data_IF_196724544836
#
_entry.id   IF_196724544836
#
_cell.length_a   1.000
_cell.length_b   1.000
_cell.length_c   1.000
_cell.angle_alpha   90.00
_cell.angle_beta   90.00
_cell.angle_gamma   90.00
#
_symmetry.space_group_name_H-M   'P 1'
#
loop_
_entity.id
_entity.type
_entity.pdbx_description
1 polymer ?
#
# COMPACT_ATOMS: atom_id res chain seq x y z
N UNK A 1 55.84 -32.83 20.59
CA UNK A 1 55.56 -34.16 20.77
C UNK A 1 54.60 -34.54 19.79
N UNK A 2 54.47 -35.61 18.63
CA UNK A 2 54.08 -36.52 17.77
C UNK A 2 52.50 -36.13 17.61
N UNK A 3 51.70 -35.74 16.16
CA UNK A 3 51.80 -36.66 14.79
C UNK A 3 50.98 -37.44 15.38
N UNK A 4 50.32 -38.02 14.70
CA UNK A 4 49.60 -39.43 13.66
C UNK A 4 47.90 -39.09 12.94
N UNK A 5 48.06 -38.86 12.23
CA UNK A 5 47.59 -39.91 11.37
C UNK A 5 46.21 -40.83 11.52
N UNK A 6 45.08 -40.65 10.71
CA UNK A 6 44.58 -40.99 9.26
C UNK A 6 44.48 -43.07 10.06
N UNK A 7 43.51 -43.25 9.28
CA UNK A 7 43.00 -44.52 9.24
C UNK A 7 41.97 -44.73 9.65
N UNK A 8 40.47 -45.32 8.99
CA UNK A 8 40.42 -45.95 8.09
C UNK A 8 39.79 -47.19 8.39
N UNK A 9 38.48 -47.57 8.68
CA UNK A 9 37.69 -48.56 8.18
C UNK A 9 36.50 -48.61 7.35
N UNK A 10 36.47 -48.72 6.44
CA UNK A 10 36.43 -49.94 5.48
C UNK A 10 35.67 -51.26 5.94
N UNK A 11 34.36 -50.95 5.30
CA UNK A 11 33.94 -52.08 5.33
C UNK A 11 33.43 -52.12 3.44
N UNK A 12 33.97 -52.79 2.85
CA UNK A 12 33.56 -52.68 1.22
C UNK A 12 32.74 -54.68 1.63
N UNK A 13 32.17 -54.30 0.19
CA UNK A 13 30.99 -55.61 -0.25
C UNK A 13 29.94 -55.90 0.31
N UNK A 14 28.94 -56.54 -0.32
CA UNK A 14 28.86 -56.75 -1.93
C UNK A 14 27.53 -57.22 -1.79
N UNK A 15 26.56 -57.05 -3.01
CA UNK A 15 26.01 -57.86 -3.81
C UNK A 15 25.78 -56.86 -5.18
N UNK A 16 25.10 -57.32 -6.05
CA UNK A 16 25.07 -57.19 -7.31
C UNK A 16 23.93 -57.36 -8.45
N UNK A 17 23.47 -57.36 -10.00
CA UNK A 17 22.60 -56.27 -10.20
C UNK A 17 21.91 -57.21 -10.82
N UNK A 18 20.86 -56.18 -11.31
CA UNK A 18 19.74 -56.73 -12.69
C UNK A 18 18.85 -55.35 -12.32
N UNK A 19 18.13 -54.91 -13.63
CA UNK A 19 18.00 -55.35 -14.69
C UNK A 19 17.62 -54.04 -15.71
N UNK A 20 18.27 -53.89 -17.01
CA UNK A 20 17.43 -53.58 -18.25
C UNK A 20 17.21 -52.14 -18.25
N UNK A 21 17.90 -50.70 -18.63
CA UNK A 21 17.20 -50.04 -19.19
C UNK A 21 17.71 -48.63 -19.66
N UNK A 22 18.50 -49.34 -20.40
CA UNK A 22 19.43 -47.75 -21.42
C UNK A 22 18.03 -47.75 -22.42
N UNK A 23 17.43 -46.96 -22.36
CA UNK A 23 17.05 -45.78 -23.18
C UNK A 23 16.72 -44.13 -22.88
N UNK A 24 17.55 -43.59 -23.74
CA UNK A 24 17.23 -41.93 -23.36
C UNK A 24 17.27 -41.17 -22.09
N UNK A 25 18.68 -41.21 -21.66
CA UNK A 25 19.53 -40.62 -20.58
C UNK A 25 19.89 -39.47 -21.01
N UNK A 26 20.15 -39.15 -22.55
CA UNK A 26 20.53 -38.21 -23.43
C UNK A 26 19.58 -36.75 -23.50
N UNK A 27 18.24 -37.45 -23.09
CA UNK A 27 17.35 -36.19 -23.29
C UNK A 27 16.58 -35.32 -21.67
N UNK A 28 17.97 -36.02 -20.31
CA UNK A 28 17.44 -35.66 -19.72
C UNK A 28 18.62 -34.08 -18.61
N UNK A 29 19.41 -33.97 -19.71
CA UNK A 29 20.33 -32.95 -19.61
C UNK A 29 20.04 -31.63 -20.26
N UNK A 30 19.56 -31.18 -20.87
CA UNK A 30 18.79 -30.24 -21.73
C UNK A 30 17.61 -29.40 -21.28
N UNK A 31 16.70 -30.04 -20.93
CA UNK A 31 15.62 -29.90 -20.08
C UNK A 31 15.80 -29.17 -18.78
N UNK A 32 16.93 -28.97 -18.03
CA UNK A 32 17.19 -28.28 -16.76
C UNK A 32 18.22 -26.99 -17.18
N UNK A 33 19.10 -26.93 -18.22
CA UNK A 33 19.37 -25.44 -18.63
C UNK A 33 18.43 -24.39 -18.92
N UNK A 34 17.41 -24.84 -20.16
CA UNK A 34 16.76 -24.04 -20.29
C UNK A 34 15.71 -23.32 -19.20
N UNK A 35 15.41 -24.16 -18.14
CA UNK A 35 14.42 -24.11 -17.00
C UNK A 35 15.18 -22.95 -16.14
N UNK A 36 16.25 -22.75 -16.55
CA UNK A 36 17.30 -21.49 -15.41
C UNK A 36 17.30 -20.73 -16.66
N UNK A 37 17.36 -20.33 -18.09
CA UNK A 37 17.30 -19.44 -18.46
C UNK A 37 15.92 -18.79 -18.37
N UNK A 38 14.81 -19.53 -18.55
CA UNK A 38 13.60 -18.73 -18.40
C UNK A 38 13.44 -18.65 -17.59
N UNK A 39 13.31 -19.11 -16.02
CA UNK A 39 13.79 -18.40 -14.91
C UNK A 39 14.40 -16.62 -14.63
N UNK A 40 15.31 -17.30 -15.12
CA UNK A 40 16.37 -15.58 -14.81
C UNK A 40 16.16 -14.71 -16.01
N UNK A 41 15.64 -14.80 -17.12
CA UNK A 41 14.77 -14.11 -18.14
C UNK A 41 13.45 -13.27 -17.46
N UNK A 42 12.89 -14.33 -16.40
CA UNK A 42 11.63 -13.87 -15.95
C UNK A 42 11.62 -13.17 -14.93
N UNK A 43 12.47 -13.34 -13.85
CA UNK A 43 13.21 -12.54 -13.02
C UNK A 43 13.85 -10.69 -13.62
N UNK A 44 14.45 -10.80 -14.40
CA UNK A 44 15.16 -10.09 -15.03
C UNK A 44 14.00 -9.27 -15.76
N UNK A 45 12.98 -9.72 -16.40
CA UNK A 45 11.85 -8.73 -16.89
C UNK A 45 11.01 -8.08 -16.17
N UNK A 46 10.61 -8.83 -14.39
CA UNK A 46 9.84 -8.34 -13.36
C UNK A 46 10.61 -7.47 -12.61
N UNK A 47 12.44 -7.74 -12.72
CA UNK A 47 13.03 -6.61 -12.12
C UNK A 47 13.19 -5.51 -12.85
N UNK A 48 12.88 -5.49 -14.30
CA UNK A 48 13.60 -4.38 -14.91
C UNK A 48 12.26 -3.38 -15.33
N UNK A 49 10.88 -4.28 -14.68
CA UNK A 49 9.51 -3.29 -15.43
C UNK A 49 9.06 -2.89 -13.82
N UNK A 50 9.87 -2.85 -13.04
CA UNK A 50 9.37 -2.42 -11.53
C UNK A 50 10.40 -0.57 -11.36
N UNK A 51 11.00 -0.67 -12.58
CA UNK A 51 12.09 0.49 -12.20
C UNK A 51 11.66 1.63 -13.27
N UNK A 52 10.61 1.94 -13.33
CA UNK A 52 9.91 2.72 -14.34
C UNK A 52 8.97 3.34 -14.52
N UNK A 53 9.18 4.39 -12.61
CA UNK A 53 8.40 5.22 -12.74
C UNK A 53 8.48 6.55 -11.34
N UNK A 54 10.05 5.76 -10.75
CA UNK A 54 10.93 6.82 -9.81
C UNK A 54 11.30 8.25 -10.67
N UNK A 55 9.83 8.78 -10.91
CA UNK A 55 10.36 10.55 -11.28
C UNK A 55 9.26 11.38 -11.74
N UNK A 56 8.07 11.90 -11.05
CA UNK A 56 7.12 12.72 -12.08
C UNK A 56 6.30 12.82 -10.14
N UNK A 57 6.90 13.86 -9.44
CA UNK A 57 6.14 14.26 -8.22
C UNK A 57 5.92 13.01 -7.59
N UNK A 58 6.56 13.08 -6.41
CA UNK A 58 6.26 12.57 -5.12
C UNK A 58 5.43 13.01 -4.31
N UNK A 59 4.63 11.94 -4.08
CA UNK A 59 3.07 12.33 -3.79
C UNK A 59 2.75 11.14 -2.64
N UNK A 60 2.31 11.79 -1.75
CA UNK A 60 1.78 10.78 0.10
C UNK A 60 0.27 10.48 -0.31
N UNK A 61 -0.06 9.46 -0.48
CA UNK A 61 -1.48 9.14 -0.42
C UNK A 61 -1.82 8.40 1.17
N UNK A 62 -2.81 9.27 2.05
CA UNK A 62 -3.32 8.64 2.91
C UNK A 62 -4.81 8.19 3.03
N UNK A 63 -5.21 7.02 3.22
CA UNK A 63 -6.63 6.65 3.62
C UNK A 63 -7.24 6.15 4.70
N UNK A 64 -8.52 7.50 5.17
CA UNK A 64 -9.06 6.86 6.38
C UNK A 64 -10.17 6.24 5.73
N UNK A 65 -10.30 4.43 6.21
CA UNK A 65 -10.87 3.65 5.84
C UNK A 65 -12.22 3.61 6.70
N UNK A 66 -13.33 2.83 6.37
CA UNK A 66 -14.70 2.85 7.00
C UNK A 66 -14.83 3.80 7.74
N UNK A 67 -14.91 5.11 7.75
CA UNK A 67 -15.26 6.13 8.83
C UNK A 67 -16.51 6.12 9.00
N UNK A 68 -17.37 6.17 10.17
CA UNK A 68 -18.32 6.25 10.88
C UNK A 68 -18.94 7.25 10.57
N UNK A 69 -18.84 8.65 9.58
CA UNK A 69 -19.66 9.65 9.21
C UNK A 69 -20.04 9.89 7.66
N UNK A 70 -21.21 10.24 7.62
CA UNK A 70 -21.88 10.71 6.38
C UNK A 70 -21.31 11.26 5.01
N UNK A 71 -20.86 10.62 4.14
CA UNK A 71 -20.20 11.45 3.33
C UNK A 71 -20.70 13.12 2.89
N UNK A 72 -21.62 13.27 2.81
CA UNK A 72 -21.86 14.94 2.84
C UNK A 72 -21.24 15.88 4.05
N UNK A 73 -21.16 15.19 5.42
CA UNK A 73 -20.99 16.04 6.30
C UNK A 73 -19.07 15.89 5.78
N UNK A 74 -18.17 15.05 5.79
CA UNK A 74 -16.99 15.23 5.28
C UNK A 74 -17.04 15.69 4.70
N UNK A 75 -17.55 15.43 3.41
CA UNK A 75 -16.89 16.03 1.78
C UNK A 75 -17.44 17.91 1.89
N UNK A 76 -18.04 18.40 2.96
CA UNK A 76 -18.52 20.05 3.17
C UNK A 76 -17.12 20.58 3.81
N UNK A 77 -16.03 20.05 4.51
CA UNK A 77 -14.72 20.45 4.93
C UNK A 77 -13.92 19.82 4.19
N UNK A 78 -14.00 18.85 3.45
CA UNK A 78 -12.83 18.62 2.52
C UNK A 78 -12.59 18.96 1.28
N UNK A 79 -13.86 19.94 1.11
CA UNK A 79 -14.24 20.83 -0.36
C UNK A 79 -12.93 22.97 0.28
N UNK A 80 -13.22 22.35 1.68
CA UNK A 80 -12.12 24.19 2.29
C UNK A 80 -10.95 23.60 2.16
N UNK A 81 -10.12 22.32 2.62
CA UNK A 81 -9.12 22.23 2.94
C UNK A 81 -8.43 21.30 1.10
N UNK A 82 -8.77 21.34 0.43
CA UNK A 82 -8.63 21.09 -1.25
C UNK A 82 -7.75 22.38 -1.40
N UNK A 83 -6.53 21.97 -1.88
CA UNK A 83 -5.20 23.14 -1.91
C UNK A 83 -4.72 23.81 -1.73
N UNK A 84 -5.08 23.48 -0.35
CA UNK A 84 -4.47 24.47 0.78
C UNK A 84 -2.62 24.19 1.44
N UNK A 85 -2.24 24.57 1.81
CA UNK A 85 -0.90 24.02 3.00
C UNK A 85 -1.89 23.39 3.90
N UNK A 86 -0.39 22.70 4.82
CA UNK A 86 -0.53 21.75 5.70
C UNK A 86 -1.10 23.06 6.84
N UNK A 87 -0.06 23.64 6.76
CA UNK A 87 -0.35 25.03 8.10
C UNK A 87 -1.55 25.47 7.99
N UNK A 88 -2.39 26.29 7.19
CA UNK A 88 -3.60 26.86 6.99
C UNK A 88 -4.38 25.99 7.05
N UNK A 89 -4.52 24.23 6.76
CA UNK A 89 -5.76 23.34 6.69
C UNK A 89 -5.52 23.11 8.21
N UNK A 90 -4.31 23.10 8.90
CA UNK A 90 -4.17 22.80 10.62
C UNK A 90 -5.22 23.85 11.12
N UNK A 91 -4.98 25.01 11.01
CA UNK A 91 -5.80 26.29 11.79
C UNK A 91 -7.22 26.19 11.20
N UNK A 92 -7.84 25.76 9.62
CA UNK A 92 -9.08 25.60 9.49
C UNK A 92 -9.67 24.43 10.30
N UNK A 93 -9.40 23.60 10.33
CA UNK A 93 -9.93 22.39 11.03
C UNK A 93 -9.50 22.52 12.40
N UNK A 94 -8.90 23.24 12.97
CA UNK A 94 -9.26 23.41 14.86
C UNK A 94 -10.30 24.33 14.81
N UNK A 95 -10.68 25.29 14.10
CA UNK A 95 -11.81 26.59 14.37
C UNK A 95 -12.51 25.68 13.38
N UNK A 96 -13.14 25.28 13.12
CA UNK A 96 -14.47 24.34 12.02
C UNK A 96 -15.79 24.19 13.57
N UNK A 97 -16.32 24.40 13.37
CA UNK A 97 -17.58 23.95 14.44
C UNK A 97 -18.12 22.35 14.29
N UNK A 98 -17.50 21.50 13.33
CA UNK A 98 -17.90 20.42 12.69
C UNK A 98 -17.26 19.46 13.45
N UNK A 99 -18.16 18.48 13.99
CA UNK A 99 -17.43 17.07 14.61
C UNK A 99 -16.65 16.25 13.87
N UNK A 100 -16.88 16.28 12.39
CA UNK A 100 -16.44 15.72 11.20
C UNK A 100 -14.94 16.19 11.23
N UNK A 101 -14.69 17.58 11.59
CA UNK A 101 -12.89 17.89 11.53
C UNK A 101 -11.88 17.34 12.34
N UNK A 102 -12.16 16.87 13.87
CA UNK A 102 -11.65 15.86 14.03
C UNK A 102 -10.75 14.83 13.85
N UNK A 103 -11.96 14.44 13.15
CA UNK A 103 -11.40 12.62 12.16
C UNK A 103 -10.34 12.97 11.25
N UNK A 104 -11.03 14.21 10.05
CA UNK A 104 -9.97 14.55 9.08
C UNK A 104 -8.34 15.02 10.03
N UNK A 105 -8.59 16.31 11.16
CA UNK A 105 -7.43 16.54 11.67
C UNK A 105 -6.63 15.46 12.17
N UNK A 106 -6.99 13.95 12.73
CA UNK A 106 -5.80 13.24 12.92
C UNK A 106 -5.61 12.64 11.14
N UNK A 107 -5.85 12.22 10.34
CA UNK A 107 -5.66 11.72 8.73
C UNK A 107 -4.50 12.70 8.08
N UNK A 108 -4.97 14.28 8.24
CA UNK A 108 -3.88 15.06 8.02
C UNK A 108 -2.44 15.17 8.86
N UNK A 109 -2.50 15.21 9.89
CA UNK A 109 -1.81 14.46 10.97
C UNK A 109 -0.91 13.10 10.96
N UNK A 110 -1.49 12.54 10.28
CA UNK A 110 -1.18 11.31 10.05
C UNK A 110 -0.39 11.51 8.54
N UNK A 111 -0.85 12.13 7.98
CA UNK A 111 -0.38 12.06 6.20
C UNK A 111 1.07 12.62 6.32
N UNK A 112 1.07 14.16 7.14
CA UNK A 112 2.15 14.58 7.43
C UNK A 112 3.73 14.08 8.14
N UNK A 113 2.94 13.23 9.22
CA UNK A 113 3.88 11.87 9.35
C UNK A 113 4.75 11.28 8.63
N UNK A 114 3.73 10.44 7.90
CA UNK A 114 4.49 9.59 7.18
C UNK A 114 4.70 9.81 5.85
N UNK A 115 4.38 11.54 5.43
CA UNK A 115 5.35 12.48 4.85
C UNK A 115 7.16 13.01 5.05
N UNK A 116 6.85 12.97 6.25
CA UNK A 116 8.64 13.18 6.99
C UNK A 116 8.66 11.82 7.43
N UNK A 117 8.32 10.49 7.66
CA UNK A 117 9.10 9.44 7.79
C UNK A 117 9.45 9.10 6.60
N UNK A 118 8.45 8.92 6.09
CA UNK A 118 9.28 7.63 4.23
C UNK A 118 9.70 8.86 3.24
N UNK A 119 9.40 10.01 3.20
CA UNK A 119 9.97 10.68 2.39
C UNK A 119 11.33 11.99 2.59
N UNK A 120 11.41 11.68 3.91
CA UNK A 120 12.04 13.19 4.17
C UNK A 120 11.67 13.82 4.40
N UNK A 121 10.17 14.91 3.77
CA UNK A 121 9.70 16.18 3.57
C UNK A 121 9.58 16.66 5.33
N UNK A 122 9.96 18.37 4.76
CA UNK A 122 9.34 19.03 5.72
C UNK A 122 8.01 19.25 5.61
N UNK A 123 7.34 19.22 6.90
CA UNK A 123 6.02 19.94 7.10
C UNK A 123 5.38 21.15 6.45
N UNK A 124 6.46 21.82 6.39
CA UNK A 124 6.04 23.45 6.04
C UNK A 124 5.61 23.09 4.66
N UNK A 125 6.67 22.48 3.94
CA UNK A 125 6.62 22.48 2.50
C UNK A 125 5.65 21.43 2.06
N UNK A 126 4.42 20.86 2.96
CA UNK A 126 3.55 20.23 1.87
C UNK A 126 2.28 21.04 1.83
N UNK A 127 1.46 20.52 1.04
CA UNK A 127 0.10 20.87 0.63
C UNK A 127 -0.76 19.79 0.45
N UNK A 128 -2.10 20.21 0.03
CA UNK A 128 -3.03 19.18 0.17
C UNK A 128 -3.33 19.25 -1.90
N UNK A 129 -3.01 18.61 -2.50
CA UNK A 129 -3.32 18.38 -3.59
C UNK A 129 -4.29 17.67 -4.32
N UNK A 130 -4.95 17.01 -3.83
CA UNK A 130 -6.35 16.18 -3.56
C UNK A 130 -6.62 16.02 -2.33
N UNK A 131 -8.32 15.86 -2.62
CA UNK A 131 -8.63 15.42 -1.36
C UNK A 131 -10.00 14.92 -1.29
N UNK A 132 -10.72 13.33 -1.47
CA UNK A 132 -11.89 13.02 -2.26
C UNK A 132 -12.22 12.37 -0.74
N UNK A 133 -13.48 12.22 -0.57
CA UNK A 133 -14.58 11.37 0.35
C UNK A 133 -15.01 10.44 -1.14
N UNK A 134 -15.61 9.25 -0.46
CA UNK A 134 -15.80 8.04 -1.11
C UNK A 134 -17.09 7.53 -0.52
N UNK A 135 -18.65 7.58 -0.82
CA UNK A 135 -19.28 6.15 -0.09
C UNK A 135 -18.72 5.32 0.00
N UNK A 136 -19.02 4.21 1.17
CA UNK A 136 -18.74 2.81 1.47
C UNK A 136 -19.70 2.38 1.72
N UNK A 137 -19.64 1.42 2.93
CA UNK A 137 -20.94 0.53 3.01
C UNK A 137 -21.57 1.13 3.95
N UNK A 138 -23.15 1.07 3.98
CA UNK A 138 -24.41 1.78 4.78
C UNK A 138 -24.96 0.43 5.46
N UNK A 139 -24.94 0.48 6.88
CA UNK A 139 -25.73 -0.53 7.74
C UNK A 139 -26.82 -0.29 7.77
N UNK A 140 -27.66 -0.95 7.80
CA UNK A 140 -29.10 -0.77 8.12
C UNK A 140 -29.83 -1.10 9.11
N UNK A 141 -30.81 -0.56 9.74
CA UNK A 141 -31.33 -0.97 10.90
C UNK A 141 -32.76 -0.47 11.37
N UNK A 142 -33.66 -1.49 11.31
CA UNK A 142 -35.06 -1.65 11.04
C UNK A 142 -35.16 -0.54 12.60
N UNK A 143 -36.09 0.22 12.27
CA UNK A 143 -36.85 1.23 13.47
C UNK A 143 -38.33 1.04 13.08
N UNK A 144 -39.07 0.65 14.60
CA UNK A 144 -40.19 0.68 14.38
C UNK A 144 -41.11 1.89 14.55
N UNK A 145 -42.21 1.71 13.88
CA UNK A 145 -43.27 2.96 13.74
C UNK A 145 -44.37 2.59 14.05
N UNK A 146 -45.03 3.78 14.43
CA UNK A 146 -46.63 3.48 14.71
C UNK A 146 -47.36 2.87 13.88
N UNK A 147 -48.59 1.98 14.02
CA UNK A 147 -49.39 0.96 13.20
C UNK A 147 -48.45 -0.03 12.77
N UNK A 148 -47.54 -0.68 13.41
CA UNK A 148 -47.11 -1.71 13.21
C UNK A 148 -46.10 -1.33 11.74
N UNK A 149 -45.80 -0.28 11.31
CA UNK A 149 -45.16 -0.23 10.52
C UNK A 149 -43.91 -0.13 11.03
N UNK A 150 -42.65 -0.43 9.82
CA UNK A 150 -41.02 -0.32 9.82
C UNK A 150 -40.07 0.80 8.99
N UNK A 151 -39.37 1.28 9.53
CA UNK A 151 -38.58 2.20 8.48
C UNK A 151 -37.58 1.66 8.89
N UNK A 152 -36.30 1.71 8.06
CA UNK A 152 -34.98 1.73 8.07
C UNK A 152 -33.70 2.78 8.29
N UNK A 153 -33.34 3.08 9.12
CA UNK A 153 -32.56 3.96 9.23
C UNK A 153 -30.91 3.59 8.85
N UNK A 154 -30.60 3.91 8.09
CA UNK A 154 -29.34 4.02 7.51
C UNK A 154 -28.11 4.34 8.07
N UNK A 155 -27.09 3.88 8.60
CA UNK A 155 -26.15 4.45 9.14
C UNK A 155 -24.66 4.06 8.11
N UNK A 156 -24.83 5.52 7.05
CA UNK A 156 -23.70 5.51 6.53
C UNK A 156 -21.89 5.64 7.04
N UNK A 157 -21.21 4.98 6.35
CA UNK A 157 -19.98 4.90 6.18
C UNK A 157 -19.02 5.93 4.82
N UNK A 158 -18.16 6.23 5.27
CA UNK A 158 -17.12 6.83 3.70
C UNK A 158 -15.79 6.56 4.32
N UNK A 159 -15.15 6.71 2.73
CA UNK A 159 -13.65 6.63 2.75
C UNK A 159 -13.04 7.71 2.23
N UNK A 160 -12.21 8.36 3.27
CA UNK A 160 -11.44 9.77 3.03
C UNK A 160 -10.10 9.40 2.37
N UNK A 161 -9.58 10.08 0.98
CA UNK A 161 -8.37 9.90 0.45
C UNK A 161 -7.76 11.21 0.53
N UNK A 162 -6.59 11.82 1.48
CA UNK A 162 -5.95 12.73 1.07
C UNK A 162 -4.94 12.58 0.53
N UNK A 163 -4.32 12.96 -0.70
CA UNK A 163 -3.10 13.50 -0.87
C UNK A 163 -2.07 14.89 -1.19
N UNK A 164 -1.11 14.34 -0.41
CA UNK A 164 0.07 15.49 -0.39
C UNK A 164 1.05 15.42 -1.35
N UNK A 165 1.80 16.85 -1.52
CA UNK A 165 2.78 16.99 -2.51
C UNK A 165 3.54 18.19 -2.04
N UNK A 166 4.66 17.81 -2.32
CA UNK A 166 5.87 19.31 -2.09
C UNK A 166 5.12 20.19 -2.72
N UNK A 167 4.85 21.19 -2.22
CA UNK A 167 4.60 22.65 -2.56
C UNK A 167 5.49 23.28 -4.05
N UNK A 168 6.40 22.97 -3.87
CA UNK A 168 7.60 23.21 -5.08
C UNK A 168 7.47 22.99 -6.48
N UNK A 169 6.31 22.16 -6.50
CA UNK A 169 5.96 21.50 -7.57
C UNK A 169 4.47 22.13 -7.95
N UNK A 170 4.17 22.35 -7.31
CA UNK A 170 2.50 23.57 -7.97
C UNK A 170 2.92 24.83 -8.25
N UNK A 171 4.25 25.63 -8.21
CA UNK A 171 4.38 26.89 -8.39
C UNK A 171 4.48 26.72 -10.09
N UNK A 172 5.06 25.95 -10.45
CA UNK A 172 6.14 25.65 -11.74
C UNK A 172 4.50 25.41 -12.57
N UNK A 173 3.77 24.95 -12.70
CA UNK A 173 2.45 24.36 -13.31
C UNK A 173 1.21 25.82 -13.43
N UNK A 174 1.78 27.21 -12.31
CA UNK A 174 1.03 28.48 -13.03
C UNK A 174 1.83 29.09 -14.11
N UNK A 175 2.95 28.79 -14.70
CA UNK A 175 3.94 29.77 -15.45
C UNK A 175 3.74 29.13 -16.88
#
# INVERSE_FOLDING_TARGET
MQETIINRVVNVLQTTPNRLGVVCNTLRLKKNEDRRNIMTNQKKITDTSRKNSSNSSKEIIVLGKRMGISFLKAQRIIDQIRGRSYEETLMILELMPYRASYLILKLVYSAAANANHNMGLNEANLVITSAEVNKSIIVKRLRPRAQGRSYMIKRPTCHIKIVLKEKSFMDQSKT
#
